data_IF_573793266598
#
_entry.id   IF_573793266598
#
_cell.length_a   1.000
_cell.length_b   1.000
_cell.length_c   1.000
_cell.angle_alpha   90.00
_cell.angle_beta   90.00
_cell.angle_gamma   90.00
#
_symmetry.space_group_name_H-M   'P 1'
#
loop_
_entity.id
_entity.type
_entity.pdbx_description
1 polymer ?
#
# COMPACT_ATOMS: atom_id res chain seq x y z
N UNK A 1 1.23 -14.06 15.09
CA UNK A 1 1.57 -12.56 14.71
C UNK A 1 2.18 -12.89 13.69
N UNK A 2 3.49 -13.23 14.47
CA UNK A 2 4.88 -12.80 13.51
C UNK A 2 4.65 -14.15 12.05
N UNK A 3 4.32 -15.20 12.42
CA UNK A 3 4.12 -16.68 11.23
C UNK A 3 2.84 -15.89 10.57
N UNK A 4 1.95 -14.90 10.89
CA UNK A 4 1.09 -14.25 9.47
C UNK A 4 1.44 -13.37 9.09
N UNK A 5 2.70 -12.52 9.34
CA UNK A 5 3.38 -11.42 8.46
C UNK A 5 4.07 -12.30 7.47
N UNK A 6 4.81 -12.84 8.12
CA UNK A 6 5.64 -14.21 7.67
C UNK A 6 5.20 -14.40 6.17
N UNK A 7 3.90 -15.15 6.43
CA UNK A 7 2.65 -16.10 5.60
C UNK A 7 2.78 -14.70 4.47
N UNK A 8 2.06 -13.78 4.82
CA UNK A 8 1.61 -12.51 3.62
C UNK A 8 2.86 -12.20 2.91
N UNK A 9 4.10 -11.72 3.46
CA UNK A 9 5.44 -11.39 2.80
C UNK A 9 5.50 -12.70 1.83
N UNK A 10 5.59 -13.73 2.68
CA UNK A 10 6.09 -15.21 1.42
C UNK A 10 4.73 -15.16 0.66
N UNK A 11 3.16 -15.05 0.81
CA UNK A 11 2.20 -15.43 -0.17
C UNK A 11 2.54 -14.46 -1.15
N UNK A 12 2.56 -12.82 -1.10
CA UNK A 12 2.65 -11.82 -1.68
C UNK A 12 3.99 -12.09 -2.90
N UNK A 13 5.02 -12.45 -2.10
CA UNK A 13 6.38 -12.51 -3.21
C UNK A 13 6.05 -14.02 -4.11
N UNK A 14 5.68 -14.85 -3.53
CA UNK A 14 5.17 -16.37 -4.86
C UNK A 14 4.03 -15.97 -5.78
N UNK A 15 3.03 -14.97 -5.75
CA UNK A 15 2.40 -14.43 -6.48
C UNK A 15 2.89 -13.48 -7.29
N UNK A 16 3.91 -12.82 -6.31
CA UNK A 16 4.44 -11.64 -7.70
C UNK A 16 6.02 -12.27 -8.48
N UNK A 17 6.38 -13.45 -7.80
CA UNK A 17 7.29 -14.10 -8.83
C UNK A 17 6.09 -14.46 -10.08
N UNK A 18 5.39 -15.16 -9.84
CA UNK A 18 4.66 -16.15 -11.23
C UNK A 18 3.88 -14.74 -11.71
N UNK A 19 3.73 -13.83 -11.27
CA UNK A 19 2.68 -13.14 -12.13
C UNK A 19 4.06 -12.18 -13.05
N UNK A 20 5.15 -11.62 -12.18
CA UNK A 20 6.54 -11.38 -13.24
C UNK A 20 6.64 -12.33 -14.45
N UNK A 21 6.70 -13.53 -13.80
CA UNK A 21 6.85 -14.76 -14.97
C UNK A 21 5.92 -14.95 -16.02
N UNK A 22 5.04 -14.24 -15.70
CA UNK A 22 3.28 -13.90 -16.60
C UNK A 22 3.55 -13.06 -17.42
N UNK A 23 3.86 -11.54 -16.51
CA UNK A 23 4.34 -10.78 -17.23
C UNK A 23 5.24 -10.60 -18.69
N UNK A 24 6.40 -11.01 -18.27
CA UNK A 24 7.79 -11.32 -19.19
C UNK A 24 7.36 -12.44 -20.47
N UNK A 25 6.78 -13.31 -20.16
CA UNK A 25 6.17 -14.81 -21.26
C UNK A 25 5.02 -14.19 -22.27
N UNK A 26 3.85 -13.59 -21.44
CA UNK A 26 2.89 -13.31 -22.07
C UNK A 26 1.98 -11.61 -22.42
N UNK A 27 3.22 -10.92 -21.73
CA UNK A 27 2.02 -9.07 -21.30
C UNK A 27 2.68 -9.20 -23.07
N UNK A 28 1.74 -8.08 -23.75
CA UNK A 28 1.98 -7.33 -24.66
C UNK A 28 1.92 -5.59 -24.35
N UNK A 29 3.31 -4.99 -24.26
CA UNK A 29 3.43 -3.78 -23.56
C UNK A 29 2.72 -2.99 -24.49
N UNK A 30 2.26 -2.71 -25.69
CA UNK A 30 2.18 -2.52 -26.69
C UNK A 30 0.52 -1.72 -27.13
N UNK A 31 -0.17 -2.90 -25.94
CA UNK A 31 -1.72 -2.96 -26.05
C UNK A 31 -1.96 -3.12 -24.80
N UNK A 32 -1.25 -3.07 -23.62
CA UNK A 32 -1.24 -3.09 -22.15
C UNK A 32 -2.21 -3.81 -22.00
N UNK A 33 -1.92 -5.57 -22.81
CA UNK A 33 -2.94 -6.80 -22.38
C UNK A 33 -2.11 -8.26 -22.22
N UNK A 34 -2.54 -8.79 -21.70
CA UNK A 34 -2.47 -10.27 -21.65
C UNK A 34 -2.70 -10.88 -22.98
N UNK A 35 -1.88 -11.86 -23.37
CA UNK A 35 -2.72 -13.01 -24.41
C UNK A 35 -3.27 -13.81 -24.07
N UNK A 36 -3.93 -14.12 -25.05
CA UNK A 36 -4.77 -15.21 -25.12
C UNK A 36 -4.53 -16.52 -24.14
N UNK A 37 -3.70 -17.12 -24.14
CA UNK A 37 -2.97 -18.28 -23.53
C UNK A 37 -1.98 -17.56 -22.19
N UNK A 38 -2.48 -16.59 -21.54
CA UNK A 38 -2.44 -16.43 -20.14
C UNK A 38 -2.87 -16.35 -19.56
N UNK A 39 -4.61 -16.62 -20.16
CA UNK A 39 -6.05 -16.51 -19.94
C UNK A 39 -6.10 -17.69 -18.22
N UNK A 40 -5.88 -18.78 -18.63
CA UNK A 40 -6.21 -19.71 -17.52
C UNK A 40 -5.23 -19.72 -16.41
N UNK A 41 -3.76 -19.10 -16.76
CA UNK A 41 -2.70 -18.65 -15.72
C UNK A 41 -3.04 -17.95 -14.66
N UNK A 42 -3.68 -16.89 -15.43
CA UNK A 42 -4.02 -15.19 -14.76
C UNK A 42 -5.36 -15.70 -13.54
N UNK A 43 -6.51 -16.61 -14.17
CA UNK A 43 -7.17 -16.87 -13.19
C UNK A 43 -6.90 -17.98 -12.44
N UNK A 44 -6.08 -18.95 -12.34
CA UNK A 44 -5.83 -19.40 -11.16
C UNK A 44 -4.57 -18.71 -9.99
N UNK A 45 -4.09 -17.46 -10.72
CA UNK A 45 -3.30 -16.52 -9.96
C UNK A 45 -4.14 -15.78 -9.68
N UNK A 46 -5.14 -15.40 -9.76
CA UNK A 46 -6.41 -14.68 -9.00
C UNK A 46 -7.45 -15.63 -7.90
N UNK A 47 -7.66 -16.60 -7.95
CA UNK A 47 -7.95 -17.86 -7.31
C UNK A 47 -6.85 -17.76 -5.72
N UNK A 48 -5.62 -17.86 -6.30
CA UNK A 48 -4.57 -17.82 -5.21
C UNK A 48 -4.58 -16.99 -4.52
N UNK A 49 -4.73 -15.89 -5.25
CA UNK A 49 -4.67 -14.52 -4.14
C UNK A 49 -5.72 -14.52 -3.79
N UNK A 50 -7.20 -14.95 -4.03
CA UNK A 50 -8.51 -14.63 -3.03
C UNK A 50 -8.01 -15.90 -1.88
N UNK A 51 -7.52 -16.65 -1.99
CA UNK A 51 -7.69 -17.39 -1.22
C UNK A 51 -6.84 -17.56 0.16
N UNK A 52 -5.11 -16.93 -0.63
CA UNK A 52 -4.51 -16.41 0.62
C UNK A 52 -5.16 -14.61 1.35
N UNK A 53 -5.90 -14.06 0.61
CA UNK A 53 -6.86 -12.69 1.32
C UNK A 53 -7.57 -13.52 2.17
N UNK A 54 -8.56 -14.30 1.64
CA UNK A 54 -9.39 -15.37 2.83
C UNK A 54 -8.77 -15.98 4.01
N UNK A 55 -7.70 -16.45 4.06
CA UNK A 55 -7.16 -17.40 4.78
C UNK A 55 -6.13 -16.05 5.78
N UNK A 56 -5.80 -14.79 5.49
CA UNK A 56 -5.19 -13.59 6.18
C UNK A 56 -6.25 -13.14 6.87
N UNK A 57 -7.59 -12.81 6.43
CA UNK A 57 -8.79 -12.49 6.74
C UNK A 57 -9.52 -13.40 7.96
N UNK A 58 -9.54 -14.67 7.70
CA UNK A 58 -10.14 -15.51 8.76
C UNK A 58 -8.91 -15.99 10.21
N UNK A 59 -7.71 -15.77 9.80
CA UNK A 59 -6.75 -15.43 10.85
C UNK A 59 -7.00 -13.99 11.59
N UNK A 60 -7.26 -13.33 11.78
CA UNK A 60 -7.65 -11.86 12.19
C UNK A 60 -8.66 -11.90 13.15
N UNK A 61 -10.17 -12.97 12.17
CA UNK A 61 -11.31 -13.44 13.30
C UNK A 61 -10.90 -14.07 14.71
N UNK A 62 -9.73 -14.69 14.57
CA UNK A 62 -9.25 -15.67 15.92
C UNK A 62 -8.18 -14.55 16.70
N UNK A 63 -7.44 -13.54 16.25
CA UNK A 63 -7.09 -12.56 16.74
C UNK A 63 -7.15 -11.73 17.68
N UNK A 64 -9.16 -11.07 17.05
CA UNK A 64 -9.60 -10.43 17.80
C UNK A 64 -9.95 -10.85 19.11
N UNK A 65 -9.77 -11.94 19.39
CA UNK A 65 -9.93 -12.04 21.35
C UNK A 65 -8.76 -11.90 22.18
N UNK A 66 -7.64 -11.09 21.21
CA UNK A 66 -6.64 -10.53 22.21
C UNK A 66 -6.73 -9.19 22.28
N UNK A 67 -7.03 -8.71 23.44
CA UNK A 67 -6.66 -6.85 23.70
C UNK A 67 -5.20 -6.16 23.19
N UNK A 68 -5.48 -5.53 22.31
CA UNK A 68 -4.30 -4.74 21.62
C UNK A 68 -4.11 -3.67 22.81
N UNK A 69 -3.08 -3.46 23.68
CA UNK A 69 -3.00 -2.29 24.24
C UNK A 69 -2.46 -0.93 23.71
N UNK A 70 -3.08 0.41 24.07
CA UNK A 70 -2.26 1.71 23.32
C UNK A 70 -0.90 1.42 22.83
N UNK A 71 -1.12 1.46 21.62
CA UNK A 71 0.24 1.14 21.00
C UNK A 71 0.95 2.96 20.20
N UNK A 72 2.62 3.24 20.89
CA UNK A 72 2.97 4.27 20.12
C UNK A 72 4.03 3.90 19.71
N UNK A 73 3.74 4.38 17.65
CA UNK A 73 4.84 4.16 16.79
C UNK A 73 6.18 4.74 17.25
N UNK A 74 6.27 5.66 17.93
CA UNK A 74 7.34 6.83 18.17
C UNK A 74 8.42 5.93 18.58
N UNK A 75 8.32 5.11 19.48
CA UNK A 75 9.72 4.51 19.87
C UNK A 75 10.58 3.37 18.88
N UNK A 76 10.26 2.70 17.85
CA UNK A 76 10.87 2.08 17.22
C UNK A 76 11.63 2.48 15.92
N UNK A 77 12.74 2.75 16.21
CA UNK A 77 13.54 3.22 14.83
C UNK A 77 13.66 2.87 13.59
N UNK A 78 13.01 1.28 13.09
CA UNK A 78 12.35 1.10 12.23
C UNK A 78 11.40 1.68 11.52
N UNK A 79 10.23 2.08 12.02
CA UNK A 79 9.15 2.74 12.15
C UNK A 79 9.09 4.01 11.65
N UNK A 80 10.32 4.66 12.24
CA UNK A 80 10.86 6.00 12.11
C UNK A 80 11.36 6.08 10.65
N UNK A 81 12.08 5.40 10.68
CA UNK A 81 13.05 5.52 9.17
C UNK A 81 11.95 5.03 8.00
N UNK A 82 10.67 4.03 8.23
CA UNK A 82 9.85 3.80 7.28
C UNK A 82 9.44 4.92 6.91
N UNK A 83 8.87 5.69 7.91
CA UNK A 83 7.96 6.80 7.43
C UNK A 83 8.64 7.55 6.54
N UNK A 84 10.02 8.02 7.38
CA UNK A 84 10.87 8.86 6.58
C UNK A 84 10.74 8.79 5.21
N UNK A 85 11.17 7.34 4.87
CA UNK A 85 11.35 7.10 3.46
C UNK A 85 10.48 7.00 2.88
N UNK A 86 9.20 6.49 3.03
CA UNK A 86 7.71 6.50 2.38
C UNK A 86 7.60 7.81 2.26
N UNK A 87 7.57 8.79 3.21
CA UNK A 87 7.56 10.48 3.41
C UNK A 87 8.28 11.21 1.92
N UNK A 88 9.90 10.80 2.03
CA UNK A 88 10.28 11.05 0.64
C UNK A 88 10.13 10.76 -0.51
N UNK A 89 9.70 9.78 -0.62
CA UNK A 89 9.27 9.32 -1.74
C UNK A 89 7.97 9.95 -2.23
N UNK A 90 6.89 9.67 -1.83
CA UNK A 90 5.38 11.35 -1.96
C UNK A 90 6.26 11.97 -2.55
N UNK A 91 7.50 13.05 -1.70
CA UNK A 91 7.90 14.06 -2.12
C UNK A 91 7.98 13.78 -3.07
N UNK A 92 8.99 13.51 -3.39
CA UNK A 92 9.75 12.82 -4.75
C UNK A 92 9.12 12.64 -5.72
N UNK A 93 8.33 11.90 -5.51
CA UNK A 93 7.25 11.65 -7.12
C UNK A 93 6.03 12.40 -7.28
N UNK A 94 5.81 13.26 -6.33
CA UNK A 94 5.20 14.47 -6.61
C UNK A 94 5.83 15.40 -7.38
N UNK A 95 7.02 15.79 -6.69
CA UNK A 95 8.15 16.84 -7.18
C UNK A 95 8.30 16.31 -8.91
N UNK A 96 8.76 14.88 -9.05
CA UNK A 96 8.55 14.73 -10.40
C UNK A 96 7.65 14.61 -11.21
N UNK A 97 6.64 14.11 -11.16
CA UNK A 97 5.40 14.21 -11.83
C UNK A 97 5.18 16.02 -12.39
N UNK A 98 5.29 16.55 -11.42
CA UNK A 98 5.13 18.68 -11.72
C UNK A 98 6.19 18.49 -12.67
N UNK A 99 7.05 17.95 -12.65
CA UNK A 99 8.18 18.52 -13.64
C UNK A 99 7.98 17.55 -15.31
N UNK A 100 8.04 16.69 -15.09
CA UNK A 100 8.16 15.47 -16.31
C UNK A 100 6.59 15.57 -17.16
N UNK A 101 5.68 15.75 -16.34
CA UNK A 101 4.27 15.49 -16.82
C UNK A 101 3.11 16.28 -16.48
N UNK A 102 3.51 17.87 -16.66
CA UNK A 102 2.72 19.08 -16.59
C UNK A 102 1.52 18.63 -17.52
N UNK A 103 1.98 18.60 -18.50
CA UNK A 103 0.85 18.96 -20.08
C UNK A 103 -0.14 17.33 -19.39
N UNK A 104 0.61 16.06 -19.14
CA UNK A 104 -0.79 15.08 -18.78
C UNK A 104 -1.16 15.48 -17.92
N UNK A 105 -1.10 15.91 -16.83
CA UNK A 105 -1.58 16.70 -15.28
C UNK A 105 -2.57 17.58 -16.16
N UNK A 106 -2.36 18.39 -16.55
CA UNK A 106 -3.30 19.39 -17.07
C UNK A 106 -3.87 19.31 -18.47
N UNK A 107 -3.44 18.01 -19.25
CA UNK A 107 -3.76 17.89 -20.43
C UNK A 107 -5.61 17.90 -20.49
N UNK A 108 -6.10 18.04 -21.80
CA UNK A 108 -7.94 17.85 -21.93
C UNK A 108 -8.46 16.25 -22.34
N UNK A 109 -7.58 15.47 -22.16
CA UNK A 109 -7.83 13.92 -22.38
C UNK A 109 -8.56 13.50 -21.21
N UNK A 110 -9.05 12.86 -21.28
CA UNK A 110 -10.46 11.78 -20.46
C UNK A 110 -11.10 12.67 -19.87
N UNK A 111 -12.51 12.36 -18.75
CA UNK A 111 -13.54 12.80 -18.67
C UNK A 111 -13.64 13.78 -17.70
N UNK A 112 -14.00 15.08 -17.72
CA UNK A 112 -13.63 16.40 -16.56
C UNK A 112 -13.95 15.55 -15.52
N UNK A 113 -14.25 14.61 -14.38
CA UNK A 113 -14.31 14.14 -13.46
C UNK A 113 -12.65 13.18 -13.37
N UNK A 114 -12.33 12.68 -14.29
CA UNK A 114 -11.10 12.17 -14.28
C UNK A 114 -9.94 12.52 -13.80
N UNK A 115 -9.91 13.85 -14.58
CA UNK A 115 -8.80 15.25 -14.25
C UNK A 115 -9.20 15.76 -13.20
N UNK A 116 -10.15 15.82 -12.49
CA UNK A 116 -10.59 16.38 -11.28
C UNK A 116 -9.88 15.15 -10.12
N UNK A 117 -9.79 14.38 -10.25
CA UNK A 117 -9.57 13.05 -8.74
C UNK A 117 -8.06 13.03 -8.95
N UNK A 118 -7.13 12.94 -10.42
CA UNK A 118 -6.00 12.98 -10.55
C UNK A 118 -5.38 14.23 -9.97
N UNK A 119 -5.91 15.55 -10.14
CA UNK A 119 -5.58 16.75 -9.41
C UNK A 119 -5.38 17.10 -8.22
N UNK A 120 -6.92 15.74 -7.00
CA UNK A 120 -6.88 15.41 -6.08
C UNK A 120 -6.04 14.88 -5.41
N UNK A 121 -5.59 13.67 -6.19
CA UNK A 121 -4.44 13.15 -5.78
C UNK A 121 -2.83 13.25 -5.50
N UNK A 122 -2.94 13.75 -7.06
CA UNK A 122 -2.17 15.17 -7.45
C UNK A 122 -1.93 16.04 -5.71
N UNK A 123 -2.72 16.72 -5.04
CA UNK A 123 -2.41 17.79 -4.39
C UNK A 123 -2.16 17.08 -2.80
N UNK A 124 -3.15 15.42 -2.72
CA UNK A 124 -3.02 14.98 -1.67
C UNK A 124 -1.38 14.15 -1.37
N UNK A 125 -0.64 14.00 -2.43
CA UNK A 125 0.92 13.39 -2.35
C UNK A 125 1.81 14.12 -1.40
N UNK A 126 1.58 15.90 -1.77
CA UNK A 126 2.12 16.68 -1.11
C UNK A 126 1.92 16.94 0.48
N UNK A 127 0.78 16.50 0.79
CA UNK A 127 0.33 16.14 2.38
C UNK A 127 0.12 14.88 2.78
N UNK A 128 0.21 13.88 2.32
CA UNK A 128 0.50 12.67 2.72
C UNK A 128 2.30 12.78 3.04
N UNK A 129 2.92 13.19 1.75
CA UNK A 129 4.88 13.52 2.59
C UNK A 129 4.43 13.72 4.07
N UNK A 130 4.00 15.69 3.71
CA UNK A 130 3.85 15.75 5.17
C UNK A 130 3.56 15.06 6.50
N UNK A 131 2.60 14.41 5.79
CA UNK A 131 2.07 13.27 7.22
C UNK A 131 3.30 12.52 7.71
N UNK A 132 3.97 11.75 6.79
CA UNK A 132 4.85 10.68 6.98
C UNK A 132 6.02 11.57 7.37
N UNK A 133 6.35 12.66 7.07
CA UNK A 133 7.64 13.05 7.93
C UNK A 133 7.77 13.12 8.80
N UNK A 134 5.86 14.15 9.14
CA UNK A 134 5.74 14.28 11.00
C UNK A 134 5.64 13.12 11.60
N UNK A 135 5.38 12.08 11.06
CA UNK A 135 5.22 10.68 11.58
C UNK A 135 6.46 9.89 12.27
N UNK A 136 7.70 10.52 11.54
CA UNK A 136 8.91 10.21 11.57
C UNK A 136 9.51 10.98 13.08
N UNK A 137 8.56 12.03 13.29
CA UNK A 137 9.31 12.67 14.28
C UNK A 137 8.77 12.92 15.73
N UNK A 138 9.10 12.31 17.30
CA UNK A 138 8.59 11.47 18.05
C UNK A 138 7.64 13.17 18.68
N UNK A 139 8.17 14.45 18.71
CA UNK A 139 7.78 15.82 18.89
C UNK A 139 6.43 15.91 18.24
N UNK A 140 5.68 15.36 17.63
CA UNK A 140 4.58 15.71 16.78
C UNK A 140 3.32 14.56 17.23
N UNK A 141 3.88 13.92 17.96
CA UNK A 141 2.78 12.24 18.15
C UNK A 141 1.39 13.10 18.68
N UNK A 142 1.42 14.20 19.92
CA UNK A 142 0.27 14.31 20.16
C UNK A 142 -0.44 15.50 19.06
N UNK A 143 0.41 15.90 18.36
CA UNK A 143 -0.44 17.28 17.33
C UNK A 143 -1.24 17.14 16.40
N UNK A 144 -2.45 18.29 16.43
CA UNK A 144 -3.87 18.12 15.78
C UNK A 144 -3.49 18.19 14.50
N UNK A 145 -2.04 18.63 13.87
CA UNK A 145 -1.69 19.02 12.58
C UNK A 145 -1.05 17.22 12.01
N UNK A 146 -0.63 16.41 13.16
CA UNK A 146 -0.76 15.04 12.42
C UNK A 146 -1.75 14.60 12.16
N UNK A 147 -3.13 14.38 13.02
CA UNK A 147 -4.54 14.01 13.06
C UNK A 147 -4.87 14.27 11.32
N UNK A 148 -4.99 15.57 11.31
CA UNK A 148 -5.38 16.30 10.09
C UNK A 148 -4.83 15.63 9.01
N UNK A 149 -3.53 15.46 8.67
CA UNK A 149 -2.91 15.17 7.64
C UNK A 149 -2.75 13.99 7.81
N UNK A 150 -3.21 12.78 8.48
CA UNK A 150 -3.59 11.46 9.13
C UNK A 150 -4.32 10.75 7.61
N UNK A 151 -4.99 11.23 7.46
CA UNK A 151 -6.50 11.10 6.17
C UNK A 151 -5.38 11.26 4.79
N UNK A 152 -4.91 11.63 4.25
CA UNK A 152 -4.52 11.88 3.39
C UNK A 152 -3.40 11.20 2.45
N UNK A 153 -3.02 10.29 3.01
CA UNK A 153 -2.48 9.09 2.38
C UNK A 153 -3.93 8.18 1.95
N UNK A 154 -5.00 8.04 2.65
CA UNK A 154 -6.32 7.28 2.52
C UNK A 154 -6.98 7.84 0.83
N UNK A 155 -6.49 9.43 0.92
CA UNK A 155 -7.33 10.15 0.15
C UNK A 155 -6.97 9.82 -0.82
N UNK A 156 -5.12 10.16 -1.23
CA UNK A 156 -4.84 9.66 -2.58
C UNK A 156 -4.86 8.28 -3.14
N UNK A 157 -4.96 7.16 -2.18
CA UNK A 157 -5.09 6.42 -2.63
C UNK A 157 -6.49 6.00 -3.23
N UNK A 158 -7.40 6.26 -2.20
CA UNK A 158 -8.82 6.34 -3.42
C UNK A 158 -9.02 7.05 -4.34
N UNK A 159 -8.96 8.37 -5.04
CA UNK A 159 -8.64 8.98 -6.01
C UNK A 159 -7.59 8.58 -7.19
N UNK A 160 -6.80 7.99 -6.72
CA UNK A 160 -5.97 7.07 -7.64
C UNK A 160 -7.07 6.07 -8.03
N UNK A 161 -7.43 5.12 -6.74
CA UNK A 161 -8.60 4.06 -7.36
C UNK A 161 -9.87 4.48 -8.38
N UNK A 162 -10.03 5.61 -8.02
CA UNK A 162 -11.72 5.97 -8.56
C UNK A 162 -11.18 6.73 -10.17
N UNK A 163 -10.16 7.54 -9.83
CA UNK A 163 -9.05 7.77 -11.55
C UNK A 163 -8.83 6.26 -12.17
N UNK A 164 -8.62 5.33 -12.06
CA UNK A 164 -8.48 4.39 -12.17
C UNK A 164 -9.30 3.53 -12.91
N UNK A 165 -10.67 3.60 -12.61
CA UNK A 165 -11.53 3.05 -12.80
C UNK A 165 -12.48 4.22 -13.76
N UNK A 166 -11.99 5.48 -13.90
CA UNK A 166 -12.72 6.49 -14.92
C UNK A 166 -11.40 6.18 -15.97
N UNK A 167 -10.82 6.07 -15.83
CA UNK A 167 -9.77 6.36 -17.12
C UNK A 167 -9.97 6.02 -18.60
N UNK A 168 -9.90 6.79 -19.53
CA UNK A 168 -10.13 5.98 -20.71
C UNK A 168 -9.75 4.66 -21.40
N UNK A 169 -9.03 4.12 -20.71
CA UNK A 169 -7.73 3.26 -20.73
C UNK A 169 -8.14 1.63 -19.95
N UNK A 170 -9.26 2.14 -18.99
CA UNK A 170 -9.24 0.66 -18.04
C UNK A 170 -10.59 -0.07 -18.83
N UNK A 171 -9.98 -0.97 -19.15
CA UNK A 171 -11.05 -2.40 -18.94
C UNK A 171 -11.03 -3.50 -18.72
N UNK A 172 -12.27 -3.63 -18.10
CA UNK A 172 -12.95 -4.51 -17.14
C UNK A 172 -12.75 -5.91 -17.51
N UNK A 173 -12.09 -6.30 -18.54
CA UNK A 173 -11.54 -7.84 -19.15
C UNK A 173 -10.03 -7.85 -19.00
N UNK A 174 -9.64 -6.42 -18.93
CA UNK A 174 -8.05 -5.95 -18.42
C UNK A 174 -7.82 -6.78 -17.13
N UNK A 175 -7.35 -8.06 -17.02
CA UNK A 175 -6.98 -8.83 -15.48
C UNK A 175 -5.84 -7.76 -14.64
N UNK A 176 -4.98 -7.19 -15.82
CA UNK A 176 -4.13 -6.36 -14.82
C UNK A 176 -4.79 -5.13 -14.50
N UNK A 177 -5.41 -4.35 -14.83
CA UNK A 177 -6.22 -3.49 -14.23
C UNK A 177 -7.32 -3.50 -13.28
N UNK A 178 -7.74 -4.74 -13.36
CA UNK A 178 -8.77 -5.67 -12.07
C UNK A 178 -7.63 -5.36 -10.74
N UNK A 179 -6.36 -6.37 -11.06
CA UNK A 179 -5.72 -6.68 -9.87
C UNK A 179 -5.12 -5.78 -9.45
N UNK A 180 -4.35 -4.04 -10.47
CA UNK A 180 -4.35 -3.12 -9.72
C UNK A 180 -5.17 -2.29 -8.96
N UNK A 181 -6.48 -2.89 -9.54
CA UNK A 181 -7.34 -1.66 -8.66
C UNK A 181 -7.65 -2.93 -7.08
N UNK A 182 -7.97 -3.88 -7.53
CA UNK A 182 -8.03 -4.75 -6.20
C UNK A 182 -6.35 -4.41 -5.19
N UNK A 183 -5.80 -3.90 -5.46
CA UNK A 183 -4.04 -3.69 -4.57
C UNK A 183 -3.88 -2.11 -4.02
N UNK A 184 -4.75 -1.43 -4.75
CA UNK A 184 -5.22 0.21 -4.50
C UNK A 184 -6.28 0.48 -3.44
N UNK A 185 -7.14 -0.42 -3.48
CA UNK A 185 -8.69 -0.87 -2.54
C UNK A 185 -7.57 -1.12 -1.69
N UNK A 186 -7.15 -2.03 -0.93
CA UNK A 186 -6.44 -2.33 0.09
C UNK A 186 -5.65 -1.47 0.70
N UNK A 187 -4.92 -0.69 -0.32
CA UNK A 187 -4.17 0.66 0.31
C UNK A 187 -5.28 1.75 0.68
N UNK A 188 -6.29 2.27 0.45
CA UNK A 188 -7.12 2.54 0.57
C UNK A 188 -8.00 2.09 2.44
N UNK A 189 -7.82 0.98 2.34
CA UNK A 189 -8.32 0.17 3.56
C UNK A 189 -7.31 0.52 4.59
N UNK A 190 -6.31 0.26 4.53
CA UNK A 190 -5.27 0.08 5.45
C UNK A 190 -4.79 1.55 5.82
N UNK A 191 -4.18 2.62 5.10
CA UNK A 191 -4.54 3.80 5.08
C UNK A 191 -5.73 4.17 6.22
N UNK A 192 -6.55 3.87 5.90
CA UNK A 192 -8.08 4.77 6.79
C UNK A 192 -7.67 4.23 8.26
N UNK A 193 -7.30 2.63 8.16
CA UNK A 193 -6.92 2.11 9.35
C UNK A 193 -5.98 3.14 10.29
N UNK A 194 -5.17 3.13 9.36
CA UNK A 194 -3.67 4.11 9.61
C UNK A 194 -4.09 5.75 10.13
N UNK A 195 -5.13 6.46 9.78
CA UNK A 195 -5.83 7.40 10.08
C UNK A 195 -6.22 7.42 11.25
N UNK A 196 -7.13 6.15 11.45
CA UNK A 196 -8.07 5.81 12.45
C UNK A 196 -7.44 5.93 13.72
N UNK A 197 -5.75 5.02 13.44
CA UNK A 197 -5.33 4.73 14.75
C UNK A 197 -4.72 6.15 15.55
N UNK A 198 -4.46 6.77 14.72
CA UNK A 198 -3.73 8.26 14.58
C UNK A 198 -4.91 9.00 15.03
N UNK A 199 -5.90 8.92 15.27
CA UNK A 199 -7.27 9.81 15.69
C UNK A 199 -7.43 9.43 16.87
N UNK A 200 -7.48 8.11 17.13
CA UNK A 200 -7.85 7.46 18.30
C UNK A 200 -7.06 6.91 19.32
N UNK A 201 -5.88 7.02 18.88
CA UNK A 201 -4.50 6.60 20.02
C UNK A 201 -5.03 4.96 19.72
N UNK A 202 -5.79 4.21 19.55
CA UNK A 202 -6.12 2.86 19.55
C UNK A 202 -5.41 2.15 18.59
N UNK A 203 -4.97 0.50 18.31
CA UNK A 203 -4.55 -0.12 17.95
C UNK A 203 -5.83 -1.63 17.97
N UNK A 204 -6.62 -1.92 16.95
CA UNK A 204 -7.33 -2.66 17.22
C UNK A 204 -6.82 -4.38 16.15
N UNK A 205 -7.45 -5.14 16.69
CA UNK A 205 -7.10 -6.36 15.53
C UNK A 205 -6.84 -6.19 14.17
N UNK A 206 -7.64 -5.51 13.62
CA UNK A 206 -8.57 -4.98 12.23
C UNK A 206 -7.48 -4.35 11.51
N UNK A 207 -6.81 -3.36 12.67
CA UNK A 207 -5.58 -2.85 11.41
C UNK A 207 -4.26 -3.81 11.16
N UNK A 208 -4.05 -4.90 11.66
CA UNK A 208 -3.02 -5.78 11.69
C UNK A 208 -3.72 -6.50 10.67
N UNK A 209 -4.97 -6.77 10.40
CA UNK A 209 -5.38 -7.38 9.07
C UNK A 209 -5.45 -7.10 8.22
N UNK A 210 -5.65 -6.04 7.71
CA UNK A 210 -5.78 -5.22 6.87
C UNK A 210 -4.27 -4.92 6.10
N UNK A 211 -3.19 -4.43 7.21
CA UNK A 211 -2.01 -4.57 7.21
C UNK A 211 -1.34 -5.69 6.30
N UNK A 212 -2.42 -7.02 6.59
CA UNK A 212 -1.80 -8.49 6.21
C UNK A 212 -2.10 -8.80 4.67
N UNK A 213 -3.30 -8.40 4.29
CA UNK A 213 -4.43 -8.48 3.17
C UNK A 213 -3.51 -7.52 2.23
N UNK A 214 -3.49 -6.18 2.98
CA UNK A 214 -2.78 -4.97 2.12
C UNK A 214 -1.29 -5.43 1.48
N UNK A 215 -0.60 -6.08 1.92
CA UNK A 215 0.84 -6.62 1.74
C UNK A 215 1.06 -7.64 0.87
N UNK A 216 0.16 -8.67 0.93
CA UNK A 216 -0.64 -9.67 -0.03
C UNK A 216 -0.58 -8.62 -1.53
N UNK A 217 -1.58 -8.18 -1.33
CA UNK A 217 -2.16 -7.57 -2.84
C UNK A 217 -1.61 -6.85 -3.90
N UNK A 218 -0.67 -5.85 -2.45
CA UNK A 218 0.60 -4.70 -3.18
C UNK A 218 1.66 -5.04 -3.67
N UNK A 219 2.09 -6.24 -2.96
CA UNK A 219 3.25 -6.96 -3.04
C UNK A 219 3.22 -7.88 -4.77
N UNK A 220 1.91 -8.35 -4.80
CA UNK A 220 1.28 -9.50 -5.85
C UNK A 220 1.28 -7.88 -6.90
N UNK A 221 0.86 -6.99 -7.28
CA UNK A 221 1.08 -6.35 -8.14
C UNK A 221 2.16 -5.50 -8.23
N UNK A 222 2.05 -4.80 -7.41
CA UNK A 222 3.52 -3.47 -7.11
C UNK A 222 5.05 -3.81 -7.69
N UNK A 223 5.29 -5.07 -7.59
CA UNK A 223 6.61 -5.56 -7.51
C UNK A 223 6.79 -6.14 -8.76
N UNK A 224 6.11 -6.87 -9.14
CA UNK A 224 6.17 -7.32 -10.89
C UNK A 224 6.43 -5.91 -11.77
N UNK A 225 5.22 -5.29 -11.45
CA UNK A 225 4.94 -4.03 -12.31
C UNK A 225 6.26 -3.58 -12.53
N UNK A 226 6.78 -3.14 -11.47
CA UNK A 226 8.06 -2.31 -11.03
C UNK A 226 9.32 -2.95 -11.76
N UNK A 227 9.17 -4.16 -11.53
CA UNK A 227 10.52 -4.91 -12.20
C UNK A 227 10.53 -4.91 -13.69
N UNK A 228 9.25 -4.91 -13.96
CA UNK A 228 9.31 -5.28 -15.63
C UNK A 228 9.49 -4.02 -16.34
N UNK A 229 8.84 -2.78 -15.56
CA UNK A 229 9.17 -1.69 -16.13
C UNK A 229 10.94 -1.48 -15.68
N UNK A 230 11.43 -1.64 -15.04
CA UNK A 230 12.69 -1.28 -14.74
C UNK A 230 13.78 -1.97 -16.38
N UNK A 231 13.34 -3.46 -16.30
CA UNK A 231 13.84 -3.86 -17.46
C UNK A 231 13.76 -3.96 -18.57
N UNK A 232 12.42 -3.62 -18.93
CA UNK A 232 11.87 -3.38 -20.23
C UNK A 232 12.06 -1.75 -21.07
N UNK A 233 12.76 -0.97 -19.93
CA UNK A 233 13.38 0.46 -20.49
C UNK A 233 12.26 0.98 -21.16
N UNK A 234 11.09 0.92 -20.13
CA UNK A 234 9.52 1.12 -20.65
C UNK A 234 9.88 2.33 -19.58
N UNK A 235 8.83 3.70 -20.77
CA UNK A 235 8.93 5.25 -20.54
C UNK A 235 8.75 5.36 -19.41
N UNK A 236 8.79 6.27 -18.07
CA UNK A 236 8.62 5.75 -17.05
C UNK A 236 7.56 7.30 -17.20
N UNK A 237 6.37 6.56 -16.78
CA UNK A 237 4.81 7.45 -16.87
C UNK A 237 4.51 8.00 -15.26
N UNK A 238 3.64 8.70 -15.23
CA UNK A 238 3.28 9.27 -13.75
C UNK A 238 2.47 8.03 -12.95
N UNK A 239 1.94 7.04 -13.50
CA UNK A 239 1.37 6.15 -12.93
C UNK A 239 2.70 5.14 -12.40
N UNK A 240 3.81 5.10 -13.43
CA UNK A 240 4.79 4.35 -12.78
C UNK A 240 5.20 5.33 -11.40
N UNK A 241 5.52 6.24 -11.42
CA UNK A 241 5.94 7.00 -10.05
C UNK A 241 4.82 6.96 -9.14
N UNK A 242 3.82 6.47 -9.30
CA UNK A 242 2.64 6.17 -8.24
C UNK A 242 2.85 4.36 -7.56
N UNK A 243 3.28 3.77 -8.35
CA UNK A 243 3.46 2.51 -7.98
C UNK A 243 4.89 2.76 -7.15
N UNK A 244 6.03 3.01 -7.24
CA UNK A 244 7.17 3.36 -6.38
C UNK A 244 6.43 4.01 -5.10
N UNK A 245 5.22 4.83 -5.00
CA UNK A 245 5.39 5.43 -3.87
C UNK A 245 4.26 3.63 -2.86
N UNK A 246 3.69 3.04 -4.21
CA UNK A 246 3.03 1.81 -3.60
C UNK A 246 3.82 0.89 -3.18
N UNK A 247 5.05 0.65 -3.62
CA UNK A 247 5.77 -0.23 -3.17
C UNK A 247 6.60 0.39 -1.92
N UNK A 248 6.86 1.48 -1.97
CA UNK A 248 7.67 2.43 -0.65
C UNK A 248 6.52 1.84 0.73
N UNK A 249 5.51 1.69 0.29
CA UNK A 249 4.26 1.62 1.27
C UNK A 249 4.14 0.28 1.79
N UNK A 250 5.02 -0.85 1.28
CA UNK A 250 5.00 -2.25 1.81
C UNK A 250 6.56 -2.36 2.70
N UNK A 251 7.15 -1.54 2.34
CA UNK A 251 8.16 -1.33 3.61
C UNK A 251 8.08 -0.60 4.65
N UNK A 252 6.81 0.58 4.75
CA UNK A 252 5.90 0.95 6.10
C UNK A 252 5.33 -0.02 6.27
N UNK A 253 4.41 -0.48 5.67
CA UNK A 253 3.10 -1.92 6.33
C UNK A 253 3.85 -2.98 7.20
N UNK A 254 5.27 -3.25 6.57
CA UNK A 254 6.25 -4.12 7.23
C UNK A 254 6.48 -4.27 8.60
N UNK A 255 7.64 -2.52 8.40
CA UNK A 255 7.81 -1.92 9.67
C UNK A 255 6.87 -1.72 10.60
N UNK A 256 5.43 -1.30 10.12
CA UNK A 256 4.24 -0.66 11.14
C UNK A 256 3.67 -2.41 11.80
N UNK A 257 3.58 -3.61 11.23
CA UNK A 257 3.36 -4.72 11.81
C UNK A 257 4.14 -5.20 12.21
N UNK A 258 5.70 -5.08 12.37
CA UNK A 258 6.89 -5.54 12.83
C UNK A 258 6.85 -4.56 14.13
N UNK A 259 6.10 -3.62 14.48
CA UNK A 259 5.98 -2.93 15.65
C UNK A 259 5.06 -3.24 16.44
N UNK A 260 3.71 -3.14 15.86
CA UNK A 260 2.67 -4.16 16.48
C UNK A 260 3.11 -5.58 17.63
N UNK A 261 3.95 -6.49 16.44
CA UNK A 261 4.18 -7.69 17.17
C UNK A 261 5.14 -7.59 18.14
N UNK A 262 6.21 -6.19 17.99
CA UNK A 262 7.30 -6.05 19.35
C UNK A 262 6.38 -5.71 20.53
N UNK A 263 5.73 -4.75 20.18
CA UNK A 263 4.89 -4.09 21.20
C UNK A 263 4.02 -4.90 22.24
N UNK A 264 3.05 -6.07 21.70
CA UNK A 264 2.74 -7.07 22.12
C UNK A 264 3.78 -8.47 23.25
N UNK A 265 5.00 -7.93 22.41
CA UNK A 265 5.84 -9.49 23.26
C UNK A 265 6.13 -8.66 24.90
N UNK A 266 6.35 -6.68 24.63
CA UNK A 266 6.83 -6.87 26.15
C UNK A 266 5.69 -6.45 26.93
N UNK A 267 4.61 -6.57 26.37
CA UNK A 267 3.37 -6.65 27.39
C UNK A 267 3.16 -7.93 27.71
N UNK A 268 3.91 -8.99 27.66
CA UNK A 268 3.52 -10.06 27.88
C UNK A 268 4.67 -10.53 29.03
N UNK A 269 6.21 -9.99 29.20
CA UNK A 269 6.91 -10.41 29.67
C UNK A 269 6.51 -10.15 31.04
N UNK A 270 6.95 -11.25 32.01
CA UNK A 270 6.39 -11.65 33.41
C UNK A 270 7.02 -10.32 34.40
N UNK A 271 6.30 -9.65 35.39
CA UNK A 271 6.71 -8.30 35.87
C UNK A 271 7.96 -9.18 36.58
N UNK A 272 9.52 -8.90 37.09
CA UNK A 272 10.17 -9.40 37.58
C UNK A 272 9.84 -9.70 39.21
N UNK A 273 9.26 -10.85 39.58
CA UNK A 273 9.18 -10.99 41.15
C UNK A 273 10.21 -10.33 42.46
N UNK A 274 10.80 -9.61 41.71
CA UNK A 274 11.79 -9.09 42.69
C UNK A 274 11.48 -7.52 43.30
N UNK A 275 10.26 -7.76 44.24
CA UNK A 275 10.21 -6.44 45.48
C UNK A 275 9.64 -7.37 46.41
N UNK A 276 9.71 -8.35 47.39
CA UNK A 276 9.81 -8.90 48.56
C UNK A 276 11.01 -8.24 49.51
#
# INVERSE_FOLDING_TARGET
MTGYLVFSILAGLGIAIWRTALLYRYFDPYNNAYTSAAKSNLQTLGYIMLVCIVVAFTSALILRKKDFDTFTTSGNQLSVFASSFLGCLFAAAGVLALIYYPEKLFAKEGTPIFRVLLMIAFISIFFAAIFFIISASSRYDKSKIKEFFSICPALFAATLLSASYLSPDFVFSNQNDVLRNVALAALVLYFLQEARAVMYGKTEPVRFTLTVVALICVIAYELPTVIVTAFWEMELTYMTMFELIECGAVIYMIATALSMISALRTTEAPIPSDTV
#
